data_IF_271186561332
#
_entry.id   IF_271186561332
#
_cell.length_a   1.000
_cell.length_b   1.000
_cell.length_c   1.000
_cell.angle_alpha   90.00
_cell.angle_beta   90.00
_cell.angle_gamma   90.00
#
_symmetry.space_group_name_H-M   'P 1'
#
loop_
_entity.id
_entity.type
_entity.pdbx_description
1 polymer ?
#
# COMPACT_ATOMS: atom_id res chain seq x y z
N UNK A 1 -18.86 -67.92 -10.96
CA UNK A 1 -17.67 -67.07 -10.91
C UNK A 1 -17.98 -66.22 -11.43
N UNK A 2 -18.27 -65.99 -13.16
CA UNK A 2 -17.97 -64.96 -14.10
C UNK A 2 -19.10 -63.67 -13.49
N UNK A 3 -20.07 -63.91 -12.89
CA UNK A 3 -21.20 -62.97 -12.07
C UNK A 3 -20.55 -61.93 -11.27
N UNK A 4 -19.36 -62.57 -9.88
CA UNK A 4 -18.49 -62.08 -8.75
C UNK A 4 -17.75 -61.22 -9.63
N UNK A 5 -16.82 -61.66 -10.35
CA UNK A 5 -15.84 -60.31 -11.36
C UNK A 5 -16.27 -59.10 -11.99
N UNK A 6 -17.49 -59.30 -12.56
CA UNK A 6 -17.65 -58.42 -13.49
C UNK A 6 -18.62 -57.01 -11.97
N UNK A 7 -19.40 -58.04 -11.38
CA UNK A 7 -19.73 -56.67 -10.59
C UNK A 7 -18.48 -56.27 -9.51
N UNK A 8 -17.34 -56.96 -9.02
CA UNK A 8 -16.39 -56.09 -8.16
C UNK A 8 -15.84 -55.34 -9.43
N UNK A 9 -15.59 -55.63 -10.85
CA UNK A 9 -14.84 -54.58 -11.94
C UNK A 9 -15.79 -53.60 -11.71
N UNK A 10 -17.36 -53.71 -12.07
CA UNK A 10 -18.27 -52.58 -12.20
C UNK A 10 -18.00 -51.58 -11.17
N UNK A 11 -17.69 -52.30 -9.59
CA UNK A 11 -18.02 -51.12 -8.41
C UNK A 11 -16.40 -50.36 -8.32
N UNK A 12 -15.27 -50.80 -8.47
CA UNK A 12 -13.74 -50.33 -8.92
C UNK A 12 -14.38 -49.18 -9.78
N UNK A 13 -14.81 -49.14 -10.56
CA UNK A 13 -15.01 -48.49 -12.22
C UNK A 13 -16.19 -47.19 -11.36
N UNK A 14 -17.04 -47.41 -11.48
CA UNK A 14 -17.99 -46.11 -10.22
C UNK A 14 -17.20 -45.50 -9.10
N UNK A 15 -16.72 -46.74 -8.25
CA UNK A 15 -15.64 -45.47 -7.41
C UNK A 15 -14.83 -44.66 -7.90
N UNK A 16 -14.17 -45.12 -9.02
CA UNK A 16 -13.15 -44.50 -9.82
C UNK A 16 -13.77 -42.91 -10.12
N UNK A 17 -14.66 -43.22 -10.84
CA UNK A 17 -15.38 -42.19 -11.65
C UNK A 17 -16.28 -41.10 -10.32
N UNK A 18 -16.73 -41.79 -9.28
CA UNK A 18 -17.11 -41.02 -8.26
C UNK A 18 -15.76 -39.83 -7.62
N UNK A 19 -15.09 -40.70 -7.64
CA UNK A 19 -13.35 -40.01 -7.05
C UNK A 19 -12.66 -39.08 -8.43
N UNK A 20 -13.12 -39.48 -9.31
CA UNK A 20 -12.89 -37.99 -10.40
C UNK A 20 -13.55 -37.11 -10.75
N UNK A 21 -14.65 -37.67 -10.11
CA UNK A 21 -15.50 -36.19 -10.22
C UNK A 21 -15.32 -35.53 -8.88
N UNK A 22 -15.12 -35.83 -8.14
CA UNK A 22 -14.79 -35.06 -6.77
C UNK A 22 -13.49 -34.32 -6.86
N UNK A 23 -12.71 -34.37 -7.59
CA UNK A 23 -11.57 -33.36 -8.08
C UNK A 23 -12.24 -32.19 -9.20
N UNK A 24 -13.21 -32.13 -8.78
CA UNK A 24 -13.51 -30.24 -9.31
C UNK A 24 -12.52 -29.34 -9.05
N UNK A 25 -12.10 -29.18 -9.72
CA UNK A 25 -10.62 -27.87 -9.78
C UNK A 25 -11.47 -26.54 -9.39
N UNK A 26 -11.64 -26.02 -8.57
CA UNK A 26 -12.35 -24.59 -8.52
C UNK A 26 -11.23 -23.90 -9.68
N UNK A 27 -11.49 -23.39 -10.85
CA UNK A 27 -11.47 -22.30 -11.26
C UNK A 27 -11.42 -21.24 -10.80
N UNK A 28 -10.62 -20.56 -10.01
CA UNK A 28 -11.25 -19.47 -9.63
C UNK A 28 -10.65 -18.41 -10.66
N UNK A 29 -11.98 -17.56 -10.87
CA UNK A 29 -11.40 -16.30 -12.04
C UNK A 29 -10.70 -15.27 -11.74
N UNK A 30 -10.07 -15.04 -11.95
CA UNK A 30 -8.68 -13.98 -11.66
C UNK A 30 -9.88 -12.77 -10.95
N UNK A 31 -10.22 -12.55 -9.75
CA UNK A 31 -11.20 -11.50 -9.58
C UNK A 31 -10.15 -10.29 -9.13
N UNK A 32 -10.50 -9.07 -9.41
CA UNK A 32 -9.94 -7.55 -9.61
C UNK A 32 -10.31 -7.05 -8.23
N UNK A 33 -9.57 -6.41 -7.70
CA UNK A 33 -9.77 -4.91 -6.49
C UNK A 33 -9.93 -3.91 -7.43
N UNK A 34 -10.90 -2.92 -6.97
CA UNK A 34 -10.06 -1.57 -7.61
C UNK A 34 -10.00 -0.79 -6.72
N UNK A 35 -8.96 0.36 -6.27
CA UNK A 35 -8.48 1.15 -5.47
C UNK A 35 -8.42 2.67 -6.68
N UNK A 36 -8.61 3.47 -5.98
CA UNK A 36 -8.75 5.11 -6.24
C UNK A 36 -8.48 5.72 -5.36
N UNK A 37 -7.78 7.23 -5.45
CA UNK A 37 -7.36 8.03 -4.65
C UNK A 37 -8.51 9.18 -4.81
N UNK A 38 -9.08 9.64 -4.10
CA UNK A 38 -10.12 11.05 -4.45
C UNK A 38 -8.84 12.40 -5.23
N UNK A 39 -9.58 12.97 -5.59
CA UNK A 39 -9.25 14.37 -6.21
C UNK A 39 -10.04 15.36 -5.60
N UNK A 40 -8.72 16.75 -5.13
CA UNK A 40 -9.29 17.90 -4.72
C UNK A 40 -8.71 19.11 -5.29
N UNK A 41 -9.55 19.93 -4.70
CA UNK A 41 -8.61 21.33 -4.95
C UNK A 41 -8.25 22.11 -3.91
N UNK A 42 -7.07 22.66 -4.38
CA UNK A 42 -6.20 23.74 -2.84
C UNK A 42 -5.62 25.10 -3.11
N UNK A 43 -5.46 25.85 -2.74
CA UNK A 43 -4.57 26.64 -2.62
C UNK A 43 -2.83 26.28 -2.02
N UNK A 44 -2.00 27.24 -2.64
CA UNK A 44 -0.69 27.11 -1.87
C UNK A 44 -0.87 27.63 -0.58
N UNK A 45 -0.17 26.52 0.60
CA UNK A 45 -0.26 26.64 2.13
C UNK A 45 -1.61 25.45 2.44
N UNK A 46 -2.22 25.01 1.57
CA UNK A 46 -3.46 24.68 2.22
C UNK A 46 -2.86 23.11 3.05
N UNK A 47 -3.49 22.93 4.28
CA UNK A 47 -3.64 21.26 3.79
C UNK A 47 -5.10 20.24 3.55
N UNK A 48 -5.07 19.84 2.77
CA UNK A 48 -5.62 18.73 2.41
C UNK A 48 -5.62 17.12 2.44
N UNK A 49 -6.96 17.09 2.64
CA UNK A 49 -6.91 15.46 3.08
C UNK A 49 -7.01 14.64 1.39
N UNK A 50 -6.63 13.42 1.13
CA UNK A 50 -6.72 12.70 0.12
C UNK A 50 -7.35 10.85 0.20
N UNK A 51 -7.99 10.34 0.35
CA UNK A 51 -8.86 9.37 0.63
C UNK A 51 -8.63 8.36 -0.08
N UNK A 52 -8.28 6.99 0.51
CA UNK A 52 -7.73 5.83 -0.31
C UNK A 52 -9.19 4.94 -0.18
N UNK A 53 -9.77 4.66 -1.31
CA UNK A 53 -11.19 3.93 -1.45
C UNK A 53 -10.91 2.71 -2.59
N UNK A 54 -11.26 1.90 -1.52
CA UNK A 54 -11.48 0.21 -1.91
C UNK A 54 -12.96 0.35 -2.72
N UNK A 55 -12.98 0.68 -4.10
CA UNK A 55 -14.31 0.27 -4.89
C UNK A 55 -14.67 -0.77 -4.82
N UNK A 56 -14.17 -1.90 -5.41
CA UNK A 56 -14.04 -3.10 -5.44
C UNK A 56 -13.42 -4.08 -4.69
N UNK A 57 -13.87 -5.32 -3.68
CA UNK A 57 -13.72 -5.90 -3.35
C UNK A 57 -13.70 -7.27 -3.10
N UNK A 58 -12.90 -8.35 -3.87
CA UNK A 58 -13.32 -9.78 -3.95
C UNK A 58 -13.54 -10.78 -2.73
N UNK A 59 -12.41 -10.22 -1.72
CA UNK A 59 -12.51 -10.69 -0.89
C UNK A 59 -10.72 -10.66 -0.33
N UNK A 60 -10.07 -9.77 0.38
CA UNK A 60 -8.82 -9.35 0.47
C UNK A 60 -8.61 -9.86 2.67
N UNK A 61 -7.96 -10.42 2.47
CA UNK A 61 -7.18 -10.18 4.27
C UNK A 61 -5.87 -9.84 3.62
N UNK A 62 -5.16 -9.22 2.85
CA UNK A 62 -3.98 -8.73 2.96
C UNK A 62 -3.71 -8.12 1.45
N UNK A 63 -3.44 -6.44 1.37
CA UNK A 63 -3.27 -5.57 0.82
C UNK A 63 -1.92 -4.71 0.89
N UNK A 64 -1.31 -4.76 -0.13
CA UNK A 64 -0.18 -3.62 -0.16
C UNK A 64 -0.13 -2.68 -0.86
N UNK A 65 0.16 -1.39 -1.13
CA UNK A 65 0.33 -0.54 -1.67
C UNK A 65 0.89 0.72 -1.48
N UNK A 66 1.45 1.21 -2.68
CA UNK A 66 2.29 2.54 -2.69
C UNK A 66 1.87 3.42 -3.32
N UNK A 67 1.78 4.62 -2.33
CA UNK A 67 0.99 6.06 -2.76
C UNK A 67 2.34 6.63 -3.24
N UNK A 68 2.58 7.77 -4.23
CA UNK A 68 3.59 8.37 -4.82
C UNK A 68 3.01 9.46 -5.09
N UNK A 69 3.69 10.44 -4.88
CA UNK A 69 3.55 11.94 -4.78
C UNK A 69 4.90 12.83 -5.02
N UNK A 70 4.73 14.43 -5.29
CA UNK A 70 5.85 14.96 -6.24
C UNK A 70 6.06 16.07 -4.33
N UNK A 71 7.24 15.66 -3.99
CA UNK A 71 7.53 16.30 -2.68
C UNK A 71 7.88 17.33 -3.03
N UNK A 72 8.00 18.13 -3.89
CA UNK A 72 8.57 19.44 -4.23
C UNK A 72 7.15 20.50 -4.20
N UNK A 73 6.06 19.65 -4.32
CA UNK A 73 4.74 20.51 -4.34
C UNK A 73 3.83 20.28 -3.62
N UNK A 74 3.88 18.44 -2.38
CA UNK A 74 3.22 18.12 -1.50
C UNK A 74 4.48 17.80 -0.23
N UNK A 75 3.76 17.68 1.03
CA UNK A 75 4.18 17.04 2.55
C UNK A 75 3.46 16.39 2.81
N UNK A 76 3.91 15.06 3.06
CA UNK A 76 2.46 14.39 3.48
C UNK A 76 2.85 14.72 5.25
N UNK A 77 1.84 15.09 5.72
CA UNK A 77 1.77 15.16 7.55
C UNK A 77 0.98 14.31 7.94
N UNK A 78 0.37 13.38 7.92
CA UNK A 78 -0.41 12.24 8.62
C UNK A 78 -0.93 10.86 7.73
N UNK A 79 -0.76 10.06 8.15
CA UNK A 79 -1.71 8.56 7.38
C UNK A 79 -2.21 8.35 8.83
N UNK A 80 -3.46 7.93 7.79
CA UNK A 80 -4.91 7.12 9.17
C UNK A 80 -5.57 6.23 8.62
N UNK A 81 -5.56 5.03 9.23
CA UNK A 81 -6.39 3.87 8.72
C UNK A 81 -7.73 4.24 9.23
N UNK A 82 -8.88 3.70 7.90
CA UNK A 82 -10.07 3.44 8.56
C UNK A 82 -11.02 1.87 9.16
N UNK A 83 -10.30 1.25 9.51
CA UNK A 83 -10.89 -0.10 10.25
C UNK A 83 -11.46 -0.88 8.96
N UNK A 84 -11.41 -0.82 8.01
CA UNK A 84 -12.75 -1.23 6.56
C UNK A 84 -11.30 -2.65 6.58
N UNK A 85 -9.64 -2.91 6.66
CA UNK A 85 -9.31 -3.72 6.67
C UNK A 85 -8.38 -3.99 8.11
N UNK A 86 -7.92 -4.83 8.53
CA UNK A 86 -7.51 -5.25 9.75
C UNK A 86 -5.63 -5.51 9.71
N UNK A 87 -4.63 -5.20 10.20
CA UNK A 87 -3.74 -5.32 10.45
C UNK A 87 -2.68 -4.12 9.74
N UNK A 88 -3.97 -3.33 9.61
CA UNK A 88 -2.67 -2.04 9.47
C UNK A 88 -1.31 -1.93 10.22
N UNK A 89 -0.49 -0.98 8.84
CA UNK A 89 1.04 -0.74 9.01
C UNK A 89 1.28 -0.06 7.68
N UNK A 90 1.80 0.91 8.00
CA UNK A 90 2.35 1.92 7.16
C UNK A 90 4.07 2.34 7.22
N UNK A 91 4.66 2.76 6.06
CA UNK A 91 6.23 2.44 6.02
C UNK A 91 6.67 3.49 7.03
N UNK A 92 6.13 4.38 7.53
CA UNK A 92 6.50 5.30 8.77
C UNK A 92 7.44 6.46 8.22
N UNK A 93 7.73 6.55 7.24
CA UNK A 93 8.42 7.47 6.38
C UNK A 93 7.86 8.26 5.70
N UNK A 94 7.73 9.55 6.31
CA UNK A 94 6.22 10.67 6.02
C UNK A 94 7.26 11.73 5.00
N UNK A 95 9.22 11.50 4.89
CA UNK A 95 9.59 12.35 4.00
C UNK A 95 9.59 11.90 2.48
N UNK A 96 9.75 10.59 2.25
CA UNK A 96 9.41 9.59 0.77
C UNK A 96 8.70 10.33 -0.03
N UNK A 97 9.14 10.21 -1.14
CA UNK A 97 7.94 10.06 -2.22
C UNK A 97 7.25 9.36 -2.67
N UNK A 98 7.22 8.35 -1.62
CA UNK A 98 6.35 7.13 -1.97
C UNK A 98 6.21 6.89 -0.67
N UNK A 99 4.85 6.49 -0.10
CA UNK A 99 4.23 5.65 1.10
C UNK A 99 4.17 4.59 0.72
N UNK A 100 3.87 3.83 1.84
CA UNK A 100 3.53 2.53 1.74
C UNK A 100 2.33 2.34 2.94
N UNK A 101 1.14 1.91 2.28
CA UNK A 101 0.24 1.26 3.07
C UNK A 101 0.10 -0.01 3.28
N UNK A 102 0.15 -0.65 4.25
CA UNK A 102 -0.30 -2.55 4.31
C UNK A 102 -1.58 -2.50 5.26
N UNK A 103 -1.81 -3.98 4.68
CA UNK A 103 -3.16 -4.35 6.13
C UNK A 103 -2.64 -5.98 6.08
N UNK A 104 -3.26 -6.72 7.09
CA UNK A 104 -3.21 -8.06 6.90
C UNK A 104 -3.57 -8.63 7.67
N UNK A 105 -4.30 -9.24 8.24
CA UNK A 105 -5.56 -9.59 8.79
C UNK A 105 -4.93 -11.30 9.07
N UNK A 106 -3.76 -12.00 10.10
CA UNK A 106 -3.05 -13.09 9.95
C UNK A 106 -4.33 -13.62 10.65
N UNK A 107 -4.97 -13.19 11.27
CA UNK A 107 -6.23 -13.57 11.84
C UNK A 107 -7.41 -14.32 11.13
N UNK A 108 -7.78 -13.88 10.24
CA UNK A 108 -8.75 -14.14 9.27
C UNK A 108 -9.35 -15.91 9.25
N UNK A 109 -10.30 -16.10 9.46
CA UNK A 109 -10.83 -17.14 8.82
C UNK A 109 -12.10 -16.98 7.71
N UNK A 110 -12.37 -15.80 7.04
CA UNK A 110 -13.26 -15.41 5.89
C UNK A 110 -12.54 -14.27 5.99
N UNK A 111 -13.01 -14.05 3.98
CA UNK A 111 -12.24 -13.49 3.12
C UNK A 111 -13.23 -12.09 3.45
N UNK A 112 -12.61 -10.92 3.54
CA UNK A 112 -13.30 -9.50 3.71
C UNK A 112 -13.82 -9.18 2.71
N UNK A 113 -15.26 -8.80 2.20
CA UNK A 113 -16.00 -7.77 0.91
C UNK A 113 -16.04 -6.83 1.22
N UNK A 114 -15.68 -6.23 2.17
CA UNK A 114 -16.47 -4.55 2.46
C UNK A 114 -15.39 -3.68 1.62
N UNK A 115 -16.04 -2.80 0.87
CA UNK A 115 -15.70 -1.71 0.32
C UNK A 115 -16.03 -0.23 0.63
N UNK A 116 -15.13 0.55 0.76
CA UNK A 116 -15.35 1.91 0.97
C UNK A 116 -13.81 2.29 1.53
N UNK A 117 -13.77 3.47 1.96
CA UNK A 117 -12.21 4.33 2.30
C UNK A 117 -11.63 3.31 3.52
N UNK A 118 -10.22 2.86 3.05
CA UNK A 118 -9.01 2.11 3.32
C UNK A 118 -8.40 3.11 4.53
N UNK A 119 -7.93 4.09 4.09
CA UNK A 119 -7.46 5.12 4.72
C UNK A 119 -7.74 6.70 4.47
N UNK A 120 -6.89 7.51 4.61
CA UNK A 120 -6.74 9.38 5.00
C UNK A 120 -5.28 9.45 4.68
N UNK A 121 -4.85 10.36 3.77
CA UNK A 121 -4.10 10.79 3.79
C UNK A 121 -3.31 12.34 3.81
N UNK A 122 -2.89 13.12 4.54
CA UNK A 122 -2.99 14.46 4.76
C UNK A 122 -1.94 14.80 4.20
N UNK A 123 -1.88 16.11 3.25
CA UNK A 123 -1.19 16.71 2.26
C UNK A 123 -0.72 18.09 2.99
N UNK A 124 0.07 18.63 3.26
CA UNK A 124 0.54 19.96 3.27
C UNK A 124 0.69 20.62 1.72
N UNK A 125 -0.31 21.44 1.38
CA UNK A 125 0.44 21.93 -0.06
C UNK A 125 1.42 23.02 -0.39
N UNK A 126 2.16 23.14 -0.87
CA UNK A 126 3.96 23.58 -0.37
C UNK A 126 3.21 24.84 -1.05
N UNK A 127 4.30 26.43 -0.41
CA UNK A 127 3.78 27.58 -1.04
C UNK A 127 4.06 28.16 -2.33
N UNK A 128 5.09 27.19 -3.27
CA UNK A 128 5.00 27.45 -4.73
C UNK A 128 4.38 26.30 -5.99
N UNK A 129 2.73 26.05 -5.01
CA UNK A 129 1.82 25.39 -5.99
C UNK A 129 1.18 26.00 -6.85
N UNK A 130 1.50 26.00 -8.47
CA UNK A 130 1.06 26.92 -9.22
C UNK A 130 0.35 25.87 -10.11
N UNK A 131 0.61 24.44 -10.01
CA UNK A 131 0.39 23.49 -11.30
C UNK A 131 0.05 22.34 -11.07
N UNK A 132 -1.17 21.52 -11.21
CA UNK A 132 -1.67 20.10 -10.77
C UNK A 132 -0.48 19.10 -10.11
N UNK A 133 -0.46 18.69 -8.73
CA UNK A 133 -0.12 17.58 -8.39
C UNK A 133 -1.00 16.55 -8.52
N UNK A 134 -0.20 15.21 -9.28
CA UNK A 134 -0.81 13.97 -9.24
C UNK A 134 -0.57 12.94 -8.76
N UNK A 135 -1.14 12.19 -7.73
CA UNK A 135 -0.49 11.20 -6.77
C UNK A 135 -1.13 9.92 -7.24
N UNK A 136 0.22 9.09 -7.24
CA UNK A 136 -0.09 7.71 -7.63
C UNK A 136 -0.40 6.83 -6.94
N UNK A 137 -1.37 5.60 -7.00
CA UNK A 137 -1.47 4.17 -6.47
C UNK A 137 -0.86 3.34 -7.01
N UNK A 138 -0.28 2.18 -6.72
CA UNK A 138 -0.06 0.93 -7.29
C UNK A 138 -0.10 0.04 -6.53
N UNK A 139 -0.23 -1.35 -6.87
CA UNK A 139 0.02 -2.38 -5.93
C UNK A 139 1.08 -2.76 -5.73
N UNK A 140 1.47 -3.52 -4.47
CA UNK A 140 2.60 -4.08 -3.90
C UNK A 140 2.42 -5.62 -4.43
N UNK A 141 3.47 -5.92 -5.00
CA UNK A 141 3.78 -7.33 -5.92
C UNK A 141 3.75 -8.71 -5.12
N UNK A 142 2.82 -9.51 -5.24
CA UNK A 142 2.64 -10.47 -3.98
C UNK A 142 2.02 -10.37 -2.75
N UNK A 143 1.85 -8.92 -2.43
CA UNK A 143 0.90 -8.18 -1.77
C UNK A 143 -0.59 -8.33 -1.03
N UNK A 144 -1.62 -9.17 -1.94
CA UNK A 144 -2.76 -8.79 -2.08
C UNK A 144 -3.55 -10.15 -2.95
N UNK A 145 -3.68 -10.46 -1.35
CA UNK A 145 -4.49 -11.75 -1.39
C UNK A 145 -5.32 -12.43 -0.66
N UNK A 146 -6.55 -13.44 -0.54
CA UNK A 146 -7.83 -13.59 -0.25
C UNK A 146 -6.96 -14.70 0.92
N UNK A 147 -8.47 -15.05 1.87
CA UNK A 147 -8.42 -15.63 3.20
C UNK A 147 -7.66 -17.70 2.61
N UNK A 148 -7.79 -17.76 1.21
CA UNK A 148 -7.10 -19.30 0.69
C UNK A 148 -5.85 -18.89 0.32
N UNK A 149 -4.99 -17.61 0.26
CA UNK A 149 -4.10 -17.12 0.01
C UNK A 149 -3.76 -17.22 -1.56
N UNK A 150 -4.99 -17.04 -2.31
CA UNK A 150 -4.69 -17.00 -3.60
C UNK A 150 -4.25 -15.11 -3.91
N UNK A 151 -3.40 -15.71 -5.41
CA UNK A 151 -3.48 -13.58 -5.57
C UNK A 151 -4.54 -13.22 -6.25
N UNK A 152 -4.79 -11.81 -5.40
CA UNK A 152 -5.80 -11.05 -6.01
C UNK A 152 -5.08 -9.62 -7.21
N UNK A 153 -5.77 -9.42 -8.40
CA UNK A 153 -5.22 -8.28 -8.94
C UNK A 153 -5.58 -7.02 -8.88
N UNK A 154 -5.22 -5.90 -8.30
CA UNK A 154 -5.37 -4.77 -8.11
C UNK A 154 -5.31 -3.64 -9.17
N UNK A 155 -6.52 -3.57 -9.85
CA UNK A 155 -6.65 -2.03 -10.29
C UNK A 155 -6.42 -0.75 -9.43
N UNK A 156 -6.04 0.04 -9.94
CA UNK A 156 -5.69 1.42 -9.34
C UNK A 156 -5.63 2.75 -10.27
N UNK A 157 -5.94 3.53 -9.48
CA UNK A 157 -6.21 4.53 -9.96
C UNK A 157 -6.28 6.29 -9.38
N UNK A 158 -4.98 6.76 -9.36
CA UNK A 158 -4.41 7.97 -8.92
C UNK A 158 -5.17 8.95 -8.95
N UNK A 159 -5.01 9.97 -8.03
CA UNK A 159 -5.63 11.50 -7.47
C UNK A 159 -5.27 12.54 -8.03
N UNK A 160 -5.45 13.51 -7.91
CA UNK A 160 -5.08 14.86 -8.65
C UNK A 160 -5.23 16.15 -7.50
N UNK A 161 -3.92 16.52 -6.90
CA UNK A 161 -4.88 18.04 -6.35
C UNK A 161 -4.71 19.19 -7.53
N UNK A 162 -5.79 19.89 -7.54
CA UNK A 162 -5.31 21.12 -8.59
C UNK A 162 -5.32 22.67 -7.88
N UNK A 163 -4.83 23.64 -8.61
CA UNK A 163 -5.22 24.72 -7.91
C UNK A 163 -6.94 25.48 -8.12
N UNK A 164 -6.87 25.79 -6.82
CA UNK A 164 -8.26 26.29 -6.98
C UNK A 164 -8.11 27.58 -7.52
N UNK A 165 -9.31 28.12 -8.48
CA UNK A 165 -9.16 29.20 -9.14
C UNK A 165 -9.57 30.31 -8.30
N UNK A 166 -8.46 31.49 -7.83
CA UNK A 166 -8.88 32.90 -7.16
C UNK A 166 -10.15 33.46 -8.11
N UNK A 167 -10.93 33.57 -7.17
CA UNK A 167 -12.06 34.16 -7.54
C UNK A 167 -11.48 35.89 -7.12
N UNK A 168 -10.98 36.60 -8.46
CA UNK A 168 -10.89 38.05 -8.09
C UNK A 168 -11.76 38.70 -8.15
N UNK A 169 -11.84 39.14 -7.07
CA UNK A 169 -13.17 40.68 -7.20
C UNK A 169 -12.25 41.31 -7.85
N UNK A 170 -13.22 42.46 -8.47
CA UNK A 170 -12.83 43.35 -9.75
C UNK A 170 -12.24 44.27 -8.56
N UNK A 171 -10.83 44.65 -8.34
CA UNK A 171 -10.01 45.30 -8.14
C UNK A 171 -10.62 47.04 -8.89
N UNK A 172 -11.64 47.76 -8.66
CA UNK A 172 -11.78 49.37 -8.84
C UNK A 172 -10.51 49.81 -8.64
N UNK A 173 -9.64 50.29 -9.96
CA UNK A 173 -8.69 51.24 -10.70
C UNK A 173 -9.42 52.10 -9.90
N UNK A 174 -8.99 52.98 -8.88
CA UNK A 174 -9.33 54.41 -8.38
C UNK A 174 -7.46 55.23 -8.97
N UNK A 175 -7.64 55.56 -10.32
CA UNK A 175 -6.60 56.69 -10.46
C UNK A 175 -6.46 57.58 -9.71
N UNK A 176 -5.16 57.93 -8.94
CA UNK A 176 -5.39 59.36 -8.43
C UNK A 176 -3.86 59.79 -9.21
N UNK A 177 -4.16 60.78 -9.62
CA UNK A 177 -3.35 61.77 -10.33
C UNK A 177 -2.73 62.48 -8.65
N UNK A 178 -1.29 62.18 -9.46
CA UNK A 178 0.09 63.00 -8.32
C UNK A 178 0.43 64.72 -8.71
N UNK A 179 -0.04 65.64 -7.85
CA UNK A 179 0.74 67.22 -7.94
C UNK A 179 1.36 66.97 -6.89
N UNK A 180 2.39 67.60 -6.80
CA UNK A 180 3.56 67.80 -5.97
C UNK A 180 3.62 69.40 -5.52
N UNK A 181 3.34 70.02 -3.98
CA UNK A 181 3.93 71.71 -3.82
C UNK A 181 4.62 70.90 -2.71
N UNK A 182 5.78 71.90 -2.78
CA UNK A 182 6.89 71.80 -1.21
C UNK A 182 6.43 72.66 -0.03
N UNK A 183 7.31 72.05 0.90
CA UNK A 183 7.81 73.06 1.76
C UNK A 183 6.83 72.53 3.17
N UNK A 184 7.23 72.69 4.91
CA UNK A 184 7.77 72.87 5.48
C UNK A 184 8.25 71.78 6.59
N UNK A 185 9.85 71.83 7.28
CA UNK A 185 10.50 71.32 8.26
C UNK A 185 10.35 71.57 9.60
N UNK A 186 10.19 70.74 10.82
CA UNK A 186 10.47 70.79 11.92
C UNK A 186 11.19 69.61 12.39
N UNK A 187 12.64 69.58 13.65
CA UNK A 187 13.03 68.23 13.79
C UNK A 187 12.15 68.59 15.22
N UNK A 188 12.44 67.20 16.10
CA UNK A 188 12.63 67.19 17.87
C UNK A 188 12.94 65.94 18.12
N UNK A 189 14.10 65.96 18.60
CA UNK A 189 14.79 64.58 19.06
C UNK A 189 14.13 64.29 20.48
N UNK A 190 14.61 63.14 21.12
CA UNK A 190 14.75 62.10 22.35
C UNK A 190 14.35 60.71 22.70
N UNK A 191 15.45 60.09 21.80
CA UNK A 191 16.48 59.86 23.42
C UNK A 191 15.43 58.82 24.56
N UNK A 192 15.67 57.47 24.16
CA UNK A 192 16.55 56.33 25.32
C UNK A 192 15.29 55.90 25.97
N UNK A 193 14.44 54.32 26.15
CA UNK A 193 15.72 53.52 27.15
C UNK A 193 14.45 52.00 27.28
N UNK A 194 15.58 51.09 27.04
CA UNK A 194 14.95 49.55 27.49
C UNK A 194 14.40 49.39 28.85
N UNK A 195 13.69 48.13 28.87
CA UNK A 195 12.88 47.39 30.14
C UNK A 195 12.76 46.04 30.19
N UNK A 196 13.47 45.32 30.63
CA UNK A 196 13.13 43.64 30.48
C UNK A 196 12.46 44.03 32.17
N UNK A 197 12.09 43.06 32.06
CA UNK A 197 10.84 42.68 33.07
C UNK A 197 10.98 40.88 33.49
N UNK A 198 11.48 41.34 34.70
CA UNK A 198 11.76 39.76 35.66
C UNK A 198 10.99 40.58 37.03
N UNK A 199 10.27 40.12 37.84
CA UNK A 199 9.97 40.03 39.35
C UNK A 199 9.59 38.76 40.05
N UNK A 200 10.26 38.13 40.64
CA UNK A 200 10.90 38.13 42.21
C UNK A 200 9.96 37.81 42.86
N UNK A 201 9.77 37.42 44.12
CA UNK A 201 11.02 36.42 44.76
C UNK A 201 9.91 35.81 46.24
N UNK A 202 10.42 34.67 46.75
CA UNK A 202 10.60 34.19 48.15
C UNK A 202 9.53 34.47 48.96
N UNK A 203 9.60 32.70 49.22
CA UNK A 203 9.94 32.62 50.92
C UNK A 203 9.30 31.37 51.66
N UNK A 204 9.33 30.55 52.41
CA UNK A 204 10.80 30.10 52.83
C UNK A 204 10.24 28.92 53.77
N UNK A 205 11.50 28.10 54.61
CA UNK A 205 11.33 27.32 55.63
C UNK A 205 10.53 25.85 55.35
N UNK A 206 11.11 24.82 55.46
CA UNK A 206 11.57 23.73 56.43
C UNK A 206 11.92 22.42 55.89
N UNK A 207 12.89 21.79 56.53
CA UNK A 207 14.16 20.93 56.46
C UNK A 207 13.45 19.40 56.90
N UNK A 208 13.33 18.19 56.52
CA UNK A 208 14.75 17.69 57.02
C UNK A 208 15.54 16.48 55.82
N UNK A 209 16.52 16.04 55.20
CA UNK A 209 17.37 14.88 55.32
C UNK A 209 17.46 13.98 54.99
N UNK A 210 18.24 13.63 53.79
CA UNK A 210 19.00 12.27 53.87
C UNK A 210 20.59 12.22 53.05
N UNK A 211 21.34 12.23 53.51
CA UNK A 211 22.69 12.18 52.91
C UNK A 211 22.21 10.23 52.14
N UNK A 212 23.11 10.34 51.36
CA UNK A 212 23.91 8.99 51.15
C UNK A 212 24.73 9.25 49.48
N UNK A 213 26.01 9.24 49.67
CA UNK A 213 27.02 9.47 48.51
C UNK A 213 27.10 8.16 48.35
N UNK A 214 27.55 8.23 46.97
CA UNK A 214 27.98 7.57 45.85
C UNK A 214 28.53 8.49 44.68
N UNK A 215 30.58 8.32 44.81
CA UNK A 215 30.96 8.60 43.47
C UNK A 215 30.93 7.36 42.18
N UNK A 216 31.56 7.91 41.75
CA UNK A 216 32.48 6.98 40.18
C UNK A 216 30.87 6.02 39.14
N UNK A 217 31.66 5.82 37.85
CA UNK A 217 32.58 5.85 37.19
C UNK A 217 31.87 6.31 35.87
N UNK A 218 32.74 7.03 35.04
CA UNK A 218 32.74 7.36 33.66
C UNK A 218 33.36 5.78 32.85
N UNK A 219 32.66 5.38 32.03
CA UNK A 219 33.22 4.17 30.80
C UNK A 219 32.88 5.14 29.75
N UNK A 220 34.06 5.78 29.00
CA UNK A 220 34.30 6.30 27.64
C UNK A 220 34.70 4.98 26.77
N UNK A 221 33.26 4.60 26.34
CA UNK A 221 33.38 3.75 25.22
C UNK A 221 34.32 4.03 23.85
N UNK A 222 35.18 4.13 23.66
CA UNK A 222 35.78 3.44 21.83
C UNK A 222 35.08 2.64 21.24
N UNK A 223 35.10 3.09 20.10
CA UNK A 223 34.51 2.99 18.90
C UNK A 223 35.29 2.84 17.46
N UNK A 224 35.89 2.73 18.01
CA UNK A 224 37.27 2.11 16.79
C UNK A 224 38.09 1.11 15.95
N UNK A 225 37.25 -0.20 16.38
CA UNK A 225 38.24 -1.57 16.39
C UNK A 225 36.66 -2.66 15.99
N UNK A 226 35.85 -1.77 14.59
CA UNK A 226 35.11 -3.04 14.12
C UNK A 226 35.21 -3.24 12.88
N UNK A 227 36.06 -3.88 12.15
CA UNK A 227 36.30 -3.91 10.90
C UNK A 227 35.19 -5.02 10.57
N UNK A 228 34.62 -4.73 9.24
CA UNK A 228 33.92 -5.31 8.64
C UNK A 228 34.49 -6.09 7.19
N UNK A 229 34.25 -7.16 7.41
CA UNK A 229 34.82 -8.60 6.75
C UNK A 229 33.95 -8.34 5.43
N UNK A 230 33.98 -7.88 4.71
CA UNK A 230 33.39 -7.29 3.02
C UNK A 230 32.90 -8.48 2.44
N UNK A 231 32.21 -9.44 2.26
CA UNK A 231 31.94 -10.84 1.91
C UNK A 231 31.56 -10.70 0.48
N UNK A 232 32.29 -10.61 -0.77
CA UNK A 232 31.51 -10.14 -2.25
C UNK A 232 30.61 -11.33 -2.74
N UNK A 233 29.45 -11.02 -2.65
CA UNK A 233 28.40 -12.36 -3.42
C UNK A 233 28.58 -12.31 -4.80
N UNK A 234 29.44 -12.73 -5.62
CA UNK A 234 29.17 -12.87 -7.18
C UNK A 234 27.67 -13.38 -7.69
N UNK A 235 26.94 -11.96 -8.32
CA UNK A 235 25.94 -12.57 -9.14
C UNK A 235 25.89 -12.70 -10.15
N UNK A 236 25.56 -14.06 -10.84
CA UNK A 236 25.67 -15.09 -11.69
C UNK A 236 24.08 -14.43 -13.13
N UNK A 237 24.63 -13.79 -13.55
CA UNK A 237 23.88 -13.28 -14.37
C UNK A 237 23.24 -14.58 -15.36
N UNK A 238 22.00 -15.06 -14.77
CA UNK A 238 20.70 -15.94 -15.95
C UNK A 238 20.23 -15.10 -16.48
N UNK A 239 20.24 -15.56 -18.09
CA UNK A 239 19.48 -14.52 -18.84
C UNK A 239 18.00 -15.51 -19.53
N UNK A 240 16.88 -15.34 -19.05
CA UNK A 240 15.57 -16.28 -19.32
C UNK A 240 14.88 -15.40 -20.32
N UNK A 241 14.95 -15.95 -21.56
CA UNK A 241 13.95 -15.31 -22.88
C UNK A 241 12.92 -15.25 -22.58
N UNK A 242 12.11 -13.86 -22.70
CA UNK A 242 10.68 -13.41 -23.22
C UNK A 242 10.15 -14.52 -23.81
N UNK A 243 8.92 -15.09 -23.84
CA UNK A 243 7.95 -15.93 -24.58
C UNK A 243 6.43 -14.75 -24.58
N UNK A 244 6.34 -13.84 -25.48
CA UNK A 244 5.34 -13.15 -25.48
C UNK A 244 4.40 -14.41 -26.32
N UNK A 245 3.65 -15.20 -25.79
CA UNK A 245 2.27 -15.77 -26.86
C UNK A 245 1.62 -16.32 -25.61
N UNK A 246 0.01 -15.84 -26.49
CA UNK A 246 -1.25 -15.90 -25.39
C UNK A 246 -1.34 -17.41 -25.14
N UNK A 247 -0.56 -17.47 -23.94
CA UNK A 247 -0.35 -18.44 -23.13
C UNK A 247 -1.65 -18.80 -22.17
N UNK A 248 -1.81 -20.10 -22.47
CA UNK A 248 -2.99 -21.27 -21.67
C UNK A 248 -1.54 -21.86 -20.83
N UNK A 249 -1.56 -21.22 -19.40
CA UNK A 249 -0.33 -21.21 -18.53
C UNK A 249 0.23 -22.57 -18.75
N UNK A 250 1.75 -22.88 -18.59
CA UNK A 250 2.19 -24.08 -19.03
C UNK A 250 1.49 -25.04 -18.23
N UNK A 251 1.13 -25.17 -16.70
CA UNK A 251 0.16 -25.74 -15.73
C UNK A 251 -0.99 -26.15 -16.86
N UNK A 252 -2.22 -25.35 -17.03
CA UNK A 252 -2.84 -25.43 -18.09
C UNK A 252 -2.83 -26.31 -19.14
N UNK A 253 -1.61 -25.98 -20.13
CA UNK A 253 -1.98 -26.75 -21.19
C UNK A 253 -0.87 -28.27 -20.55
N UNK A 254 -0.47 -28.50 -19.95
CA UNK A 254 0.15 -29.42 -19.14
C UNK A 254 -1.22 -30.53 -18.95
N UNK A 255 -2.33 -29.37 -18.09
CA UNK A 255 -3.55 -30.25 -17.62
C UNK A 255 -4.40 -30.65 -18.77
N UNK A 256 -4.97 -30.20 -19.20
CA UNK A 256 -5.30 -30.48 -20.86
C UNK A 256 -5.10 -31.71 -21.49
N UNK A 257 -3.55 -31.84 -22.20
CA UNK A 257 -2.58 -32.71 -22.90
C UNK A 257 -3.09 -34.25 -21.75
N UNK A 258 -2.88 -33.69 -20.05
CA UNK A 258 -3.01 -35.05 -19.03
C UNK A 258 -4.31 -35.58 -19.81
N UNK A 259 -5.64 -34.47 -19.29
CA UNK A 259 -7.37 -35.05 -19.80
C UNK A 259 -7.37 -36.10 -20.83
N UNK A 260 -6.29 -35.30 -21.85
CA UNK A 260 -6.80 -35.99 -23.53
C UNK A 260 -5.79 -37.63 -23.36
N UNK A 261 -4.85 -37.42 -22.58
CA UNK A 261 -4.23 -38.82 -22.80
C UNK A 261 -5.04 -39.54 -21.99
N UNK A 262 -5.62 -39.42 -20.59
CA UNK A 262 -6.36 -39.92 -19.67
C UNK A 262 -7.10 -40.94 -20.53
N UNK A 263 -8.54 -39.65 -21.23
CA UNK A 263 -9.49 -40.41 -22.45
C UNK A 263 -9.03 -41.28 -23.08
N UNK A 264 -7.86 -41.32 -23.97
CA UNK A 264 -7.64 -41.85 -25.05
C UNK A 264 -6.69 -43.52 -24.40
N UNK A 265 -6.80 -43.55 -23.04
CA UNK A 265 -6.35 -44.88 -22.83
C UNK A 265 -7.58 -45.15 -21.92
N UNK A 266 -8.41 -44.65 -21.47
CA UNK A 266 -9.81 -45.17 -21.14
C UNK A 266 -10.34 -45.77 -21.73
N UNK A 267 -10.52 -45.16 -23.12
CA UNK A 267 -11.04 -45.96 -23.95
C UNK A 267 -10.77 -47.00 -25.09
N UNK A 268 -8.94 -47.03 -24.89
CA UNK A 268 -8.64 -48.57 -25.54
C UNK A 268 -8.29 -49.32 -24.11
N UNK A 269 -8.69 -49.40 -23.09
CA UNK A 269 -9.03 -50.32 -22.10
C UNK A 269 -10.16 -50.90 -22.31
N UNK A 270 -11.25 -50.12 -23.10
CA UNK A 270 -12.82 -50.34 -22.53
C UNK A 270 -12.49 -51.20 -24.10
N UNK A 271 -12.04 -50.72 -25.07
CA UNK A 271 -12.13 -51.42 -26.60
C UNK A 271 -11.70 -52.95 -26.37
N UNK A 272 -10.17 -53.20 -25.43
CA UNK A 272 -9.71 -54.24 -24.76
C UNK A 272 -10.53 -55.43 -23.94
N UNK A 273 -11.16 -54.70 -22.89
CA UNK A 273 -12.46 -55.17 -22.33
C UNK A 273 -13.55 -55.67 -23.34
N UNK A 274 -13.99 -55.14 -23.77
CA UNK A 274 -15.00 -55.64 -24.67
C UNK A 274 -14.62 -56.61 -25.81
N UNK A 275 -13.27 -56.54 -26.35
CA UNK A 275 -12.85 -57.61 -27.32
C UNK A 275 -12.64 -59.05 -26.28
N UNK A 276 -11.83 -59.10 -25.06
CA UNK A 276 -11.62 -59.91 -24.67
C UNK A 276 -13.38 -60.70 -24.17
N UNK A 277 -14.51 -59.63 -23.72
CA UNK A 277 -15.70 -60.57 -23.46
C UNK A 277 -15.97 -61.24 -24.41
N UNK A 278 -16.15 -60.84 -26.11
CA UNK A 278 -16.62 -61.63 -27.52
C UNK A 278 -15.96 -62.81 -27.62
N UNK A 279 -14.54 -63.26 -26.82
CA UNK A 279 -13.75 -64.79 -27.02
C UNK A 279 -14.32 -65.58 -25.85
#
# INVERSE_FOLDING_TARGET
MKKRFFSAAASILLCAALVMTAMVFQVSSAETASVSLSSTKAKAGDTVTVTVNLNSNPGIIAMGLDVGYDTSKLKLESVSDKGLLKGWSGSGDYSASSYRLFWSDDLARDDNTSTGAVATMTFKVLDDFSDTATISVSSVSGSTFDNELNDISVSASGGKITPSETTTAPTTTTTKSSTTTKQSVTTTKKSVTTTRTTTTRFNDDYYEDMTDETESDTDYFDFTDFTFEETESETESVTEPEDEGRGISKTKAVLIILMVCFAIVGVAIIISIVKKSKE
#
